data_IF_342136635634
#
_entry.id   IF_342136635634
#
_cell.length_a   1.000
_cell.length_b   1.000
_cell.length_c   1.000
_cell.angle_alpha   90.00
_cell.angle_beta   90.00
_cell.angle_gamma   90.00
#
_symmetry.space_group_name_H-M   'P 1'
#
loop_
_entity.id
_entity.type
_entity.pdbx_description
1 polymer ?
#
# COMPACT_ATOMS: atom_id res chain seq x y z
N UNK A 1 -14.35 -10.88 11.50
CA UNK A 1 -14.14 -9.72 10.52
C UNK A 1 -13.52 -10.07 8.98
N UNK A 2 -14.16 -10.23 8.28
CA UNK A 2 -13.16 -10.26 6.98
C UNK A 2 -12.25 -9.21 6.24
N UNK A 3 -10.75 -9.53 6.07
CA UNK A 3 -10.51 -8.95 5.71
C UNK A 3 -10.38 -9.05 4.49
N UNK A 4 -10.47 -7.74 3.07
CA UNK A 4 -10.43 -7.32 1.71
C UNK A 4 -9.23 -7.45 1.47
N UNK A 5 -9.13 -7.77 0.27
CA UNK A 5 -7.75 -7.23 -0.47
C UNK A 5 -7.35 -5.95 -0.87
N UNK A 6 -7.92 -5.09 -0.64
CA UNK A 6 -7.30 -3.58 -0.50
C UNK A 6 -7.12 -3.60 0.85
N UNK A 7 -7.64 -3.91 1.76
CA UNK A 7 -7.49 -3.25 3.07
C UNK A 7 -5.66 -4.14 3.26
N UNK A 8 -5.52 -5.38 3.00
CA UNK A 8 -4.27 -5.99 3.23
C UNK A 8 -3.15 -5.35 1.76
N UNK A 9 -3.81 -4.47 1.32
CA UNK A 9 -2.35 -4.07 -0.14
C UNK A 9 -2.19 -2.39 0.39
N UNK A 10 -3.08 -2.15 1.36
CA UNK A 10 -3.09 -0.84 1.88
C UNK A 10 -2.38 -1.03 3.26
N UNK A 11 -2.22 -2.15 3.98
CA UNK A 11 -1.59 -2.00 5.02
C UNK A 11 -0.25 -2.49 5.24
N UNK A 12 0.18 -3.51 4.05
CA UNK A 12 0.90 -3.66 3.43
C UNK A 12 1.94 -2.60 2.69
N UNK A 13 1.40 -1.45 2.62
CA UNK A 13 2.16 -0.64 1.79
C UNK A 13 2.98 0.62 2.71
N UNK A 14 1.80 0.52 3.94
CA UNK A 14 2.55 1.03 4.95
C UNK A 14 4.17 0.90 5.48
N UNK A 15 4.67 -0.70 5.19
CA UNK A 15 5.78 -0.98 5.65
C UNK A 15 6.91 0.01 4.18
N UNK A 16 6.37 -0.06 3.23
CA UNK A 16 7.28 0.31 2.32
C UNK A 16 7.28 2.04 2.50
N UNK A 17 6.07 2.64 2.85
CA UNK A 17 6.59 4.13 2.99
C UNK A 17 6.71 4.29 4.32
N UNK A 18 7.50 3.45 5.12
CA UNK A 18 8.50 3.99 6.67
C UNK A 18 7.22 4.59 7.51
N UNK A 19 6.61 4.01 7.09
CA UNK A 19 5.64 3.17 8.33
C UNK A 19 3.96 4.58 8.31
N UNK A 20 4.12 4.98 7.45
CA UNK A 20 2.92 6.30 6.87
C UNK A 20 1.99 5.52 5.84
N UNK A 21 0.87 4.88 6.86
CA UNK A 21 -0.14 4.49 6.37
C UNK A 21 -1.12 5.33 5.69
N UNK A 22 -1.58 5.03 4.42
CA UNK A 22 -3.11 5.71 3.58
C UNK A 22 -3.72 5.28 3.59
N UNK A 23 -4.81 5.97 3.74
CA UNK A 23 -6.31 5.46 2.63
C UNK A 23 -6.46 5.71 1.24
N UNK A 24 -6.70 4.06 0.63
CA UNK A 24 -6.55 4.13 -0.26
C UNK A 24 -7.62 4.91 -1.50
N UNK A 25 -7.19 5.69 -2.40
CA UNK A 25 -7.93 6.13 -3.08
C UNK A 25 -8.19 6.11 -4.54
N UNK A 26 -9.23 5.67 -5.11
CA UNK A 26 -9.88 5.73 -6.69
C UNK A 26 -9.71 6.76 -7.31
N UNK A 27 -10.36 7.26 -6.73
CA UNK A 27 -10.42 9.12 -7.68
C UNK A 27 -9.99 10.02 -7.10
N UNK A 28 -9.10 10.52 -7.86
CA UNK A 28 -7.76 11.55 -7.53
C UNK A 28 -8.77 13.15 -8.12
N UNK A 29 -9.61 13.28 -8.56
CA UNK A 29 -10.26 14.32 -9.29
C UNK A 29 -11.51 13.64 -10.23
N UNK A 30 -12.54 14.60 -9.95
CA UNK A 30 -13.95 14.81 -10.67
C UNK A 30 -13.33 15.83 -11.24
N UNK A 31 -13.75 16.06 -12.63
CA UNK A 31 -14.43 17.63 -13.54
C UNK A 31 -15.65 17.32 -13.85
N UNK A 32 -16.00 18.40 -14.48
CA UNK A 32 -16.86 18.25 -15.61
C UNK A 32 -17.10 19.77 -16.73
N UNK A 33 -17.40 19.69 -17.68
CA UNK A 33 -16.92 20.64 -19.07
C UNK A 33 -18.11 21.00 -19.33
N UNK A 34 -18.77 22.17 -19.27
CA UNK A 34 -19.82 23.01 -19.59
C UNK A 34 -19.29 24.13 -20.35
N UNK A 35 -20.08 24.19 -21.23
CA UNK A 35 -20.23 25.01 -22.73
C UNK A 35 -18.47 25.34 -22.60
N UNK A 36 -17.53 24.41 -22.92
CA UNK A 36 -16.07 24.31 -23.41
C UNK A 36 -14.97 24.55 -22.08
N UNK A 37 -15.72 25.45 -21.04
CA UNK A 37 -15.05 25.48 -19.68
C UNK A 37 -15.02 24.02 -18.64
N UNK A 38 -13.92 23.58 -17.97
CA UNK A 38 -13.55 22.69 -17.44
C UNK A 38 -13.48 23.78 -15.29
N UNK A 39 -14.62 22.67 -14.82
CA UNK A 39 -15.35 22.54 -13.64
C UNK A 39 -14.84 21.65 -12.46
N UNK A 40 -13.50 21.96 -11.30
CA UNK A 40 -13.24 20.79 -10.82
C UNK A 40 -14.63 21.11 -9.85
N UNK A 41 -15.16 19.66 -9.70
CA UNK A 41 -16.47 19.05 -8.57
C UNK A 41 -15.53 18.59 -7.22
N UNK A 42 -14.50 17.65 -7.57
CA UNK A 42 -14.01 17.23 -6.54
C UNK A 42 -12.40 17.05 -6.69
N UNK A 43 -11.52 17.02 -5.99
CA UNK A 43 -10.05 16.59 -5.70
C UNK A 43 -9.63 15.42 -4.33
N UNK A 44 -9.05 14.25 -4.50
CA UNK A 44 -8.72 14.26 -3.53
C UNK A 44 -7.11 13.91 -3.41
N UNK A 45 -6.51 14.17 -2.40
CA UNK A 45 -5.29 13.71 -2.18
C UNK A 45 -4.92 12.94 -1.24
N UNK A 46 -4.02 11.89 -1.03
CA UNK A 46 -3.27 11.23 0.27
C UNK A 46 -3.20 12.24 1.30
N UNK A 47 -3.60 11.61 2.39
CA UNK A 47 -3.06 12.25 3.78
C UNK A 47 -2.42 11.21 4.76
N UNK A 48 -1.41 11.14 4.48
CA UNK A 48 -0.50 9.96 5.10
C UNK A 48 -0.86 10.19 7.00
N UNK A 49 -0.59 9.16 7.50
CA UNK A 49 -0.82 8.95 8.95
C UNK A 49 0.29 8.22 9.30
N UNK A 50 1.13 8.46 10.53
CA UNK A 50 2.46 7.88 11.03
C UNK A 50 1.96 6.67 11.69
N UNK A 51 1.61 5.28 11.12
CA UNK A 51 1.10 4.62 12.06
C UNK A 51 1.96 3.33 13.21
N UNK A 52 3.36 3.44 12.65
CA UNK A 52 4.62 3.27 13.19
C UNK A 52 6.25 3.60 12.96
N UNK A 53 6.63 3.98 13.71
CA UNK A 53 8.41 3.91 13.34
C UNK A 53 8.55 4.04 11.88
N UNK A 54 9.66 4.40 11.38
CA UNK A 54 9.73 4.60 9.94
C UNK A 54 11.14 2.99 10.47
N UNK A 55 11.73 3.53 11.87
CA UNK A 55 12.71 1.52 12.32
C UNK A 55 12.24 0.66 12.61
N UNK A 56 10.51 0.84 12.53
CA UNK A 56 9.63 -0.21 12.91
C UNK A 56 9.41 -0.94 11.83
N UNK A 57 9.06 0.04 10.84
CA UNK A 57 8.51 -0.34 8.93
C UNK A 57 9.78 -0.81 8.33
N UNK A 58 10.78 -0.37 8.32
CA UNK A 58 12.21 -0.90 7.99
C UNK A 58 12.46 -2.54 8.75
N UNK A 59 12.20 -2.89 10.09
CA UNK A 59 12.33 -3.98 10.12
C UNK A 59 11.82 -4.88 10.17
N UNK A 60 10.20 -4.50 9.77
CA UNK A 60 9.27 -5.44 9.41
C UNK A 60 9.53 -5.55 7.73
N UNK A 61 9.42 -4.54 7.06
CA UNK A 61 9.91 -5.16 5.09
C UNK A 61 11.25 -5.94 5.46
N UNK A 62 12.22 -5.89 5.84
CA UNK A 62 13.48 -6.43 5.71
C UNK A 62 13.14 -7.76 6.46
N UNK A 63 12.53 -8.00 7.51
CA UNK A 63 12.22 -9.92 7.36
C UNK A 63 10.92 -9.65 6.43
N UNK A 64 10.12 -9.44 6.44
CA UNK A 64 9.03 -9.79 5.06
C UNK A 64 10.24 -9.94 3.61
N UNK A 65 11.10 -9.51 3.49
CA UNK A 65 12.03 -9.72 2.38
C UNK A 65 13.04 -11.31 2.41
N UNK A 66 13.03 -11.38 3.99
CA UNK A 66 13.66 -13.38 4.35
C UNK A 66 12.60 -14.23 3.82
N UNK A 67 11.03 -14.01 4.24
CA UNK A 67 10.41 -14.89 3.97
C UNK A 67 9.94 -15.08 2.22
N UNK A 68 10.59 -14.09 1.54
CA UNK A 68 10.41 -14.22 0.22
C UNK A 68 11.51 -14.98 -0.20
N UNK A 69 12.91 -14.50 0.44
CA UNK A 69 14.02 -15.17 -0.10
C UNK A 69 14.60 -16.62 0.41
N UNK A 70 13.85 -16.67 1.84
CA UNK A 70 14.47 -18.67 1.85
C UNK A 70 13.11 -18.74 3.23
N UNK A 71 12.10 -18.58 2.99
CA UNK A 71 10.87 -18.51 4.08
C UNK A 71 9.65 -19.25 3.00
N UNK A 72 8.48 -19.40 3.76
CA UNK A 72 7.23 -19.81 2.98
C UNK A 72 6.99 -19.05 1.78
N UNK A 73 7.02 -17.89 1.62
CA UNK A 73 7.19 -17.01 0.21
C UNK A 73 7.68 -17.32 -1.37
N UNK A 74 8.69 -18.15 -1.31
CA UNK A 74 9.91 -18.52 -2.41
C UNK A 74 9.44 -18.60 -3.45
N UNK A 75 8.07 -19.01 -3.51
CA UNK A 75 7.19 -19.02 -5.23
C UNK A 75 7.08 -17.63 -5.88
N UNK A 76 7.13 -16.67 -4.61
CA UNK A 76 6.76 -15.31 -4.93
C UNK A 76 8.28 -14.51 -5.51
N UNK A 77 9.18 -14.88 -5.00
CA UNK A 77 10.36 -14.31 -6.19
C UNK A 77 10.38 -13.59 -7.31
N UNK A 78 10.66 -12.68 -7.78
CA UNK A 78 10.20 -12.29 -8.67
C UNK A 78 11.94 -11.20 -9.09
N UNK A 79 12.43 -10.58 -10.54
CA UNK A 79 13.58 -10.47 -10.76
C UNK A 79 13.76 -8.97 -10.18
N UNK A 80 13.14 -8.57 -8.82
CA UNK A 80 13.53 -7.26 -8.20
C UNK A 80 13.02 -7.90 -6.92
N UNK A 81 14.03 -6.82 -6.15
CA UNK A 81 13.31 -6.92 -4.20
C UNK A 81 12.26 -7.31 -4.36
N UNK A 82 11.80 -8.36 -3.48
CA UNK A 82 10.15 -8.02 -3.10
C UNK A 82 10.09 -8.68 -1.72
N UNK A 83 9.01 -8.06 -1.08
CA UNK A 83 8.90 -8.78 0.28
C UNK A 83 7.27 -9.12 0.57
N UNK A 84 7.15 -10.06 1.22
CA UNK A 84 5.67 -10.49 1.72
C UNK A 84 5.41 -11.80 2.53
N UNK A 85 4.51 -11.93 2.93
CA UNK A 85 4.04 -13.11 3.71
C UNK A 85 2.92 -13.74 3.02
N UNK A 86 3.10 -14.86 3.45
CA UNK A 86 1.82 -16.36 3.08
C UNK A 86 1.09 -15.87 3.88
N UNK A 87 -0.30 -16.41 3.37
CA UNK A 87 -1.45 -16.65 4.32
C UNK A 87 -1.95 -18.08 3.80
N UNK A 88 -2.77 -19.08 4.36
CA UNK A 88 -3.63 -20.36 4.18
C UNK A 88 -4.78 -20.33 5.75
N UNK A 89 -5.85 -20.62 5.04
CA UNK A 89 -7.18 -20.89 5.74
C UNK A 89 -7.23 -22.79 6.11
#
# INVERSE_FOLDING_TARGET
GEVSVLDMASAYSTFVREGQAIEPIMITKVEQVVDGEVRVLSTNTAEPEQAISESTAAQVAWTLRQNVLRGTGTGASISVPAAGKTGTT
#
